data_IF_750337515823
#
_entry.id   IF_750337515823
#
_cell.length_a   1.000
_cell.length_b   1.000
_cell.length_c   1.000
_cell.angle_alpha   90.00
_cell.angle_beta   90.00
_cell.angle_gamma   90.00
#
_symmetry.space_group_name_H-M   'P 1'
#
loop_
_entity.id
_entity.type
_entity.pdbx_description
1 polymer ?
#
# COMPACT_ATOMS: atom_id res chain seq x y z
N UNK A 1 16.72 -18.42 21.08
CA UNK A 1 15.99 -17.31 21.55
C UNK A 1 14.43 -17.39 20.04
N UNK A 2 13.36 -17.31 21.06
CA UNK A 2 11.81 -16.80 20.53
C UNK A 2 11.68 -15.94 19.61
N UNK A 3 11.84 -16.52 18.57
CA UNK A 3 11.46 -15.16 17.17
C UNK A 3 9.96 -15.03 17.69
N UNK A 4 9.29 -13.40 17.88
CA UNK A 4 8.23 -13.26 18.17
C UNK A 4 7.29 -13.40 16.96
N UNK A 5 6.73 -14.22 16.97
CA UNK A 5 5.13 -14.79 16.25
C UNK A 5 4.44 -13.01 15.48
N UNK A 6 4.50 -11.84 16.71
CA UNK A 6 3.97 -10.77 15.85
C UNK A 6 4.78 -10.05 15.02
N UNK A 7 6.23 -10.36 15.08
CA UNK A 7 6.75 -9.61 13.90
C UNK A 7 6.24 -9.75 12.26
N UNK A 8 6.15 -11.09 11.82
CA UNK A 8 5.48 -10.57 10.20
C UNK A 8 4.30 -10.01 10.10
N UNK A 9 3.67 -10.19 11.11
CA UNK A 9 2.66 -8.95 10.83
C UNK A 9 2.85 -7.67 11.40
N UNK A 10 3.81 -7.35 11.95
CA UNK A 10 4.47 -5.75 11.72
C UNK A 10 5.11 -5.43 10.28
N UNK A 11 5.50 -6.32 9.84
CA UNK A 11 5.64 -6.22 8.07
C UNK A 11 4.47 -5.53 7.05
N UNK A 12 3.22 -6.57 7.21
CA UNK A 12 1.78 -6.44 6.73
C UNK A 12 0.93 -5.53 7.08
N UNK A 13 1.27 -4.48 9.11
CA UNK A 13 0.61 -4.14 9.16
C UNK A 13 1.28 -2.33 8.43
N UNK A 14 2.55 -2.65 8.63
CA UNK A 14 3.53 -1.58 8.22
C UNK A 14 3.44 -0.85 6.62
N UNK A 15 3.04 -2.49 6.06
CA UNK A 15 2.68 -1.79 4.34
C UNK A 15 1.22 -1.63 4.38
N UNK A 16 0.80 -1.84 5.04
CA UNK A 16 -0.79 -1.12 4.92
C UNK A 16 -0.60 -0.01 5.41
N UNK A 17 -0.27 -0.02 6.96
CA UNK A 17 -0.67 1.40 7.39
C UNK A 17 0.61 2.57 7.36
N UNK A 18 1.43 2.24 6.60
CA UNK A 18 2.17 3.25 6.15
C UNK A 18 2.47 3.34 4.67
N UNK A 19 1.02 2.70 4.03
CA UNK A 19 0.79 3.17 2.77
C UNK A 19 -1.14 3.51 2.77
N UNK A 20 -1.19 3.01 3.73
CA UNK A 20 -2.78 3.75 4.05
C UNK A 20 -2.75 5.70 5.02
N UNK A 21 -1.79 5.05 5.78
CA UNK A 21 -1.49 6.58 6.99
C UNK A 21 -1.29 7.71 5.72
N UNK A 22 -0.78 7.12 4.60
CA UNK A 22 -0.57 8.59 3.14
C UNK A 22 -2.07 8.83 2.78
N UNK A 23 -3.09 7.46 2.86
CA UNK A 23 -4.08 8.19 2.53
C UNK A 23 -5.13 8.41 3.50
N UNK A 24 -4.97 7.75 4.60
CA UNK A 24 -6.20 8.20 5.60
C UNK A 24 -5.90 9.41 6.20
N UNK A 25 -4.96 10.02 6.32
CA UNK A 25 -4.83 11.43 6.55
C UNK A 25 -5.48 13.00 6.20
N UNK A 26 -5.66 11.79 4.56
CA UNK A 26 -6.58 12.98 3.66
C UNK A 26 -7.90 12.95 4.11
N UNK A 27 -8.51 11.47 4.99
CA UNK A 27 -9.62 11.19 4.95
C UNK A 27 -10.83 12.16 6.34
N UNK A 28 -9.44 12.16 7.53
CA UNK A 28 -10.20 12.73 8.84
C UNK A 28 -11.01 14.28 8.53
N UNK A 29 -10.17 15.02 7.66
CA UNK A 29 -10.76 16.19 7.80
C UNK A 29 -12.23 16.60 6.75
N UNK A 30 -13.25 15.31 6.46
CA UNK A 30 -14.27 15.35 5.68
C UNK A 30 -15.37 14.63 5.91
N UNK A 31 -15.68 15.11 7.29
CA UNK A 31 -17.20 14.69 7.70
C UNK A 31 -18.11 15.85 8.15
N UNK A 32 -19.24 16.47 6.85
CA UNK A 32 -20.38 17.30 7.60
C UNK A 32 -20.99 16.96 6.38
N UNK A 33 -22.14 16.46 6.72
CA UNK A 33 -23.59 16.32 5.19
C UNK A 33 -24.09 17.45 4.73
N UNK A 34 -23.82 17.88 3.36
CA UNK A 34 -24.50 18.46 2.75
C UNK A 34 -25.74 17.90 2.37
N UNK A 35 -26.93 18.75 3.06
CA UNK A 35 -28.39 18.13 2.44
C UNK A 35 -28.81 19.08 1.22
N UNK A 36 -29.25 18.34 0.11
CA UNK A 36 -29.75 18.80 -0.88
C UNK A 36 -31.41 19.45 -1.00
N UNK A 37 -31.36 20.31 -1.21
CA UNK A 37 -32.82 21.01 -0.94
C UNK A 37 -33.28 21.23 -2.34
N UNK A 38 -34.52 20.15 -2.76
CA UNK A 38 -35.79 21.29 -3.75
C UNK A 38 -37.26 20.34 -2.89
N UNK A 39 -37.86 20.55 -2.33
CA UNK A 39 -38.45 22.29 -2.31
C UNK A 39 -40.03 22.41 -3.04
N UNK A 40 -41.29 23.15 -1.83
CA UNK A 40 -42.19 23.77 -1.82
C UNK A 40 -42.74 24.86 -1.23
N UNK A 41 -43.39 25.76 -1.84
CA UNK A 41 -44.98 26.48 -1.35
C UNK A 41 -44.93 27.42 -0.03
N UNK A 42 -44.59 28.34 0.17
CA UNK A 42 -45.62 29.46 0.62
C UNK A 42 -46.40 29.09 1.39
N UNK A 43 -46.35 29.93 2.80
CA UNK A 43 -47.46 31.04 2.90
C UNK A 43 -47.54 32.19 4.43
N UNK A 44 -47.74 33.29 4.25
CA UNK A 44 -48.81 34.19 4.70
C UNK A 44 -47.93 34.68 6.47
N UNK A 45 -47.53 35.87 6.75
CA UNK A 45 -47.60 36.92 7.46
C UNK A 45 -48.78 37.20 7.90
N UNK A 46 -49.15 38.63 9.05
CA UNK A 46 -48.05 38.96 10.23
C UNK A 46 -49.46 39.17 10.96
N UNK A 47 -48.77 39.56 12.45
CA UNK A 47 -49.09 40.87 13.34
C UNK A 47 -48.89 41.02 14.46
N UNK A 48 -48.43 41.72 15.24
CA UNK A 48 -48.70 42.58 15.95
C UNK A 48 -48.05 41.94 17.70
N UNK A 49 -46.58 43.26 18.12
CA UNK A 49 -46.99 43.97 19.58
C UNK A 49 -47.76 43.43 20.63
N UNK A 50 -47.35 43.72 21.79
CA UNK A 50 -46.50 44.45 22.70
C UNK A 50 -45.97 43.99 23.96
N UNK A 51 -44.47 44.61 24.40
CA UNK A 51 -44.16 44.82 25.77
C UNK A 51 -43.10 44.72 26.23
N UNK A 52 -42.49 46.67 26.84
CA UNK A 52 -40.89 46.37 27.12
C UNK A 52 -40.52 46.06 28.30
N UNK A 53 -39.38 46.05 29.35
CA UNK A 53 -38.61 47.05 29.80
C UNK A 53 -36.93 46.72 29.87
N UNK A 54 -36.11 47.98 29.39
CA UNK A 54 -35.28 48.55 29.93
C UNK A 54 -33.79 47.44 30.01
N UNK A 55 -32.36 47.98 29.54
CA UNK A 55 -31.50 48.69 29.75
C UNK A 55 -30.53 49.74 28.90
N UNK A 56 -30.30 50.54 29.43
CA UNK A 56 -29.62 51.76 28.72
C UNK A 56 -28.09 51.35 29.31
N UNK A 57 -26.70 51.89 28.49
CA UNK A 57 -26.54 52.08 26.99
C UNK A 57 -24.56 51.66 26.57
N UNK A 58 -24.01 52.01 25.29
CA UNK A 58 -24.13 52.59 24.58
C UNK A 58 -23.22 51.50 23.05
N UNK A 59 -23.98 52.30 21.79
CA UNK A 59 -23.51 52.33 20.62
C UNK A 59 -21.79 52.24 20.29
N UNK A 60 -21.35 51.52 19.68
CA UNK A 60 -20.51 51.41 18.56
C UNK A 60 -20.50 50.74 16.86
N UNK A 61 -21.18 52.03 15.95
CA UNK A 61 -21.42 51.22 14.54
C UNK A 61 -19.88 51.19 13.49
N UNK A 62 -19.86 50.31 13.73
CA UNK A 62 -18.53 49.51 12.67
C UNK A 62 -19.46 49.13 11.55
N UNK A 63 -18.44 49.25 10.00
CA UNK A 63 -19.41 48.79 9.00
C UNK A 63 -19.62 47.63 8.62
N UNK A 64 -21.32 46.37 8.65
CA UNK A 64 -20.96 45.45 8.17
C UNK A 64 -20.45 45.20 6.48
N UNK A 65 -19.51 45.19 6.51
CA UNK A 65 -18.02 44.31 5.00
C UNK A 65 -18.84 43.13 5.17
N UNK A 66 -19.93 42.70 4.41
CA UNK A 66 -20.19 41.61 3.40
C UNK A 66 -18.84 40.94 3.07
N UNK A 67 -18.41 39.97 3.36
CA UNK A 67 -17.02 39.08 3.09
C UNK A 67 -17.81 38.45 2.47
N UNK A 68 -18.10 37.95 1.54
CA UNK A 68 -18.35 37.00 0.21
C UNK A 68 -17.20 36.29 1.11
N UNK A 69 -17.51 34.87 1.50
CA UNK A 69 -16.76 33.65 2.01
C UNK A 69 -17.08 32.59 0.80
N UNK A 70 -16.31 32.93 -0.54
CA UNK A 70 -16.33 32.20 -1.75
C UNK A 70 -14.57 31.13 -1.17
N UNK A 71 -14.96 30.47 -0.01
CA UNK A 71 -13.92 29.25 -0.01
C UNK A 71 -13.82 28.27 -1.06
N UNK A 72 -12.61 28.84 -1.76
CA UNK A 72 -12.67 28.53 -3.01
C UNK A 72 -11.99 26.68 -2.58
N UNK A 73 -12.70 25.92 -3.11
CA UNK A 73 -12.53 24.55 -3.59
C UNK A 73 -11.28 24.14 -4.16
N UNK A 74 -10.33 23.45 -3.52
CA UNK A 74 -9.18 23.20 -4.01
C UNK A 74 -9.70 22.28 -4.96
N UNK A 75 -9.14 22.89 -6.10
CA UNK A 75 -9.87 21.81 -7.95
C UNK A 75 -8.93 20.48 -7.84
N UNK A 76 -7.79 20.73 -7.01
CA UNK A 76 -6.96 18.72 -6.96
C UNK A 76 -7.57 17.94 -6.07
N UNK A 77 -8.40 18.22 -5.25
CA UNK A 77 -8.68 17.33 -4.17
C UNK A 77 -9.25 16.10 -4.30
N UNK A 78 -9.76 15.90 -5.31
CA UNK A 78 -9.91 14.31 -5.65
C UNK A 78 -9.53 14.08 -7.03
N UNK A 79 -8.16 15.11 -7.49
CA UNK A 79 -7.01 14.58 -8.29
C UNK A 79 -6.43 14.33 -8.51
N UNK A 80 -6.07 12.76 -8.46
CA UNK A 80 -5.14 12.21 -7.96
C UNK A 80 -4.32 11.82 -9.45
N UNK A 81 -2.90 12.48 -8.64
CA UNK A 81 -1.60 11.94 -9.24
C UNK A 81 -0.72 10.77 -9.33
N UNK A 82 -0.12 10.21 -10.64
CA UNK A 82 0.47 9.24 -10.58
C UNK A 82 2.07 9.03 -9.31
N UNK A 83 2.28 7.97 -8.69
CA UNK A 83 3.46 8.37 -7.68
C UNK A 83 4.52 9.30 -8.55
N UNK A 84 5.24 10.36 -7.67
CA UNK A 84 5.92 11.32 -7.95
C UNK A 84 5.61 12.95 -8.97
N UNK A 85 4.17 12.48 -8.87
CA UNK A 85 3.89 13.60 -9.36
C UNK A 85 2.33 14.11 -8.61
N UNK A 86 2.08 15.36 -8.53
CA UNK A 86 0.86 15.98 -8.06
C UNK A 86 0.54 16.92 -8.53
N UNK A 87 -1.04 17.04 -8.22
CA UNK A 87 -1.93 18.01 -9.14
C UNK A 87 -1.79 19.38 -9.32
N UNK A 88 -1.79 20.08 -10.35
CA UNK A 88 -1.84 21.54 -10.72
C UNK A 88 -2.74 21.78 -11.26
N UNK A 89 -3.25 23.03 -11.02
CA UNK A 89 -4.29 23.74 -12.14
C UNK A 89 -3.28 24.72 -12.48
N UNK A 90 -3.95 25.53 -13.87
CA UNK A 90 -3.19 26.49 -14.68
C UNK A 90 -4.09 27.52 -14.42
N UNK A 91 -3.90 28.40 -15.53
CA UNK A 91 -4.65 29.82 -15.05
C UNK A 91 -5.93 29.67 -16.19
N UNK A 92 -6.42 28.73 -16.32
CA UNK A 92 -7.31 28.07 -16.70
C UNK A 92 -8.80 27.37 -16.38
N UNK A 93 -8.23 27.15 -15.09
CA UNK A 93 -8.81 25.90 -13.66
C UNK A 93 -8.14 24.49 -13.99
N UNK A 94 -7.56 24.44 -15.77
CA UNK A 94 -7.56 23.22 -15.82
C UNK A 94 -5.96 21.98 -15.19
N UNK A 95 -6.42 21.04 -14.90
CA UNK A 95 -5.72 19.97 -14.06
C UNK A 95 -5.09 19.34 -14.98
N UNK A 96 -3.43 19.31 -14.22
CA UNK A 96 -3.00 18.24 -14.62
C UNK A 96 -1.62 18.26 -13.78
N UNK A 97 -0.70 16.52 -13.63
CA UNK A 97 0.15 16.22 -12.90
C UNK A 97 1.41 16.74 -13.27
N UNK A 98 2.08 17.23 -12.28
CA UNK A 98 3.40 17.72 -12.65
C UNK A 98 4.12 17.11 -11.64
N UNK A 99 5.69 16.96 -11.69
CA UNK A 99 6.28 16.09 -10.74
C UNK A 99 6.46 17.20 -9.55
N UNK A 100 6.47 16.03 -8.20
CA UNK A 100 6.43 16.55 -7.17
C UNK A 100 8.25 17.50 -7.03
N UNK A 101 8.27 18.14 -6.31
CA UNK A 101 10.06 18.58 -6.01
C UNK A 101 10.05 18.00 -4.99
N UNK A 102 11.39 17.16 -4.90
CA UNK A 102 12.11 16.42 -3.93
C UNK A 102 12.47 17.49 -2.79
N UNK A 103 12.55 18.94 -2.92
CA UNK A 103 12.33 19.66 -1.80
C UNK A 103 11.30 20.03 -1.07
N UNK A 104 10.20 19.91 -1.75
CA UNK A 104 9.31 20.43 -1.37
C UNK A 104 8.53 19.00 -0.30
N UNK A 105 8.98 18.07 -0.27
CA UNK A 105 8.50 16.92 0.55
C UNK A 105 8.64 17.40 1.99
N UNK A 106 7.64 16.74 2.85
CA UNK A 106 7.62 16.76 4.39
C UNK A 106 8.95 16.39 4.72
N UNK A 107 9.22 16.60 5.73
CA UNK A 107 10.80 15.72 6.27
C UNK A 107 10.40 14.41 7.04
N UNK A 108 11.32 13.48 6.38
CA UNK A 108 10.91 11.85 6.55
C UNK A 108 11.26 11.68 8.29
N UNK A 109 10.68 11.27 9.21
CA UNK A 109 10.95 10.24 10.39
C UNK A 109 12.02 8.99 10.16
N UNK A 110 12.54 8.88 11.20
CA UNK A 110 13.78 7.53 11.12
C UNK A 110 13.45 6.18 10.40
N UNK A 111 11.72 6.22 10.73
CA UNK A 111 11.48 4.79 10.01
C UNK A 111 10.57 4.95 8.43
N UNK A 112 10.72 6.51 8.23
CA UNK A 112 9.82 6.83 6.57
C UNK A 112 10.90 7.14 5.34
N UNK A 113 12.51 6.90 5.97
CA UNK A 113 13.51 6.84 5.14
C UNK A 113 13.29 5.51 4.29
N UNK A 114 13.97 5.80 3.07
CA UNK A 114 13.86 4.59 2.17
C UNK A 114 15.26 4.87 1.18
N UNK A 115 15.63 3.26 0.91
CA UNK A 115 16.93 2.99 -0.26
C UNK A 115 16.37 2.92 -1.50
N UNK A 116 16.88 3.49 -2.52
CA UNK A 116 17.15 3.45 -3.77
C UNK A 116 17.71 2.71 -4.33
N UNK A 117 17.55 1.59 -5.68
CA UNK A 117 18.20 1.09 -6.29
C UNK A 117 20.00 1.72 -6.87
N UNK A 118 19.96 2.97 -6.60
CA UNK A 118 20.98 3.53 -6.79
C UNK A 118 21.87 3.69 -5.91
N UNK A 119 21.48 3.00 -4.51
CA UNK A 119 22.19 2.64 -3.27
C UNK A 119 22.31 4.10 -2.71
N UNK A 120 21.15 4.87 -2.43
CA UNK A 120 20.83 6.09 -1.88
C UNK A 120 20.04 6.44 -0.83
N UNK A 121 20.28 6.78 0.45
CA UNK A 121 19.10 6.92 1.16
C UNK A 121 18.62 8.27 1.23
N UNK A 122 16.94 8.31 0.61
CA UNK A 122 15.72 9.03 -0.03
C UNK A 122 15.08 9.51 1.83
N UNK A 123 14.89 10.66 1.85
CA UNK A 123 13.77 11.15 2.62
C UNK A 123 12.56 10.86 2.29
N UNK A 124 12.12 9.37 2.58
CA UNK A 124 11.05 8.90 2.00
C UNK A 124 10.65 8.69 0.88
N UNK A 125 9.37 8.40 0.43
CA UNK A 125 8.79 7.77 -0.77
C UNK A 125 8.82 8.93 -2.00
N UNK A 126 8.19 9.98 -1.05
CA UNK A 126 7.81 11.23 -2.00
C UNK A 126 9.23 11.84 -2.40
N UNK A 127 10.32 11.82 -1.81
CA UNK A 127 11.62 12.13 -2.06
C UNK A 127 12.39 11.56 -2.96
N UNK A 128 12.29 10.31 -3.24
CA UNK A 128 12.90 8.82 -4.23
C UNK A 128 11.73 8.97 -5.52
N UNK A 129 10.56 9.32 -5.25
CA UNK A 129 9.43 9.42 -6.74
C UNK A 129 9.46 10.53 -7.03
N UNK A 130 9.44 11.54 -6.30
CA UNK A 130 9.86 12.95 -7.42
C UNK A 130 11.05 13.34 -7.61
N UNK A 131 11.82 13.19 -7.59
CA UNK A 131 13.41 12.25 -8.24
C UNK A 131 13.50 11.14 -9.27
N UNK A 132 12.99 10.19 -8.98
CA UNK A 132 12.27 9.22 -10.16
C UNK A 132 11.67 10.03 -11.52
N UNK A 133 10.58 10.85 -10.98
CA UNK A 133 9.64 12.08 -11.85
C UNK A 133 10.57 12.85 -12.19
N UNK A 134 11.38 13.66 -12.08
CA UNK A 134 12.43 14.81 -12.66
C UNK A 134 13.69 13.99 -13.57
N UNK A 135 13.19 12.23 -13.49
CA UNK A 135 14.72 12.18 -14.69
C UNK A 135 13.31 11.21 -15.36
N UNK A 136 12.20 11.45 -15.74
CA UNK A 136 11.29 10.73 -16.87
C UNK A 136 12.11 11.08 -17.86
N UNK A 137 12.01 9.67 -19.17
CA UNK A 137 12.75 9.73 -19.91
C UNK A 137 14.56 9.39 -19.92
N UNK A 138 15.11 10.04 -19.30
CA UNK A 138 16.23 9.14 -18.98
C UNK A 138 16.66 7.78 -18.19
N UNK A 139 17.94 7.60 -18.79
CA UNK A 139 18.28 6.03 -18.23
C UNK A 139 18.29 6.07 -16.62
N UNK A 140 18.56 6.83 -15.82
CA UNK A 140 18.29 7.13 -14.78
C UNK A 140 17.35 6.78 -13.99
N UNK A 141 16.48 7.70 -14.66
CA UNK A 141 15.25 7.91 -14.08
C UNK A 141 14.36 6.41 -14.36
N UNK A 142 14.63 5.65 -15.31
CA UNK A 142 14.51 4.23 -15.85
C UNK A 142 15.02 2.90 -14.69
N UNK A 143 15.98 3.41 -14.08
CA UNK A 143 16.87 2.55 -13.42
C UNK A 143 16.63 2.92 -11.78
N UNK A 144 15.80 4.01 -11.48
CA UNK A 144 15.97 4.19 -9.93
C UNK A 144 14.75 3.88 -9.71
N UNK A 145 14.95 2.66 -8.76
CA UNK A 145 13.56 2.29 -8.15
C UNK A 145 13.50 2.44 -6.34
N UNK A 146 12.34 2.08 -5.63
CA UNK A 146 12.23 1.56 -4.22
C UNK A 146 13.12 0.27 -4.48
N UNK A 147 14.21 0.11 -3.44
CA UNK A 147 14.66 -0.65 -3.13
C UNK A 147 14.04 -1.69 -1.98
N UNK A 148 13.87 -0.93 -1.19
CA UNK A 148 13.50 -1.07 0.67
C UNK A 148 13.26 -0.11 1.70
N UNK A 149 12.41 -0.15 2.20
CA UNK A 149 12.31 0.86 3.19
C UNK A 149 13.20 0.63 4.25
N UNK A 150 13.81 2.02 5.06
CA UNK A 150 15.08 2.08 5.78
C UNK A 150 15.57 3.02 5.18
N UNK A 151 16.59 3.45 5.88
CA UNK A 151 17.75 3.91 4.83
C UNK A 151 18.99 2.86 3.96
N UNK A 152 19.63 2.73 3.65
CA UNK A 152 20.95 1.88 2.57
C UNK A 152 21.51 1.31 3.95
N UNK A 153 21.88 0.02 3.61
CA UNK A 153 22.59 -1.12 4.41
C UNK A 153 23.16 -1.81 3.39
N UNK A 154 24.38 -2.12 3.81
CA UNK A 154 24.82 -3.31 3.18
C UNK A 154 24.16 -4.46 3.55
N UNK A 155 23.80 -5.18 2.22
CA UNK A 155 23.12 -6.16 1.83
C UNK A 155 24.49 -7.28 1.19
N UNK A 156 24.20 -8.73 1.75
CA UNK A 156 25.39 -9.48 1.60
C UNK A 156 24.99 -10.07 0.18
N UNK A 157 26.35 -10.81 -0.93
CA UNK A 157 25.23 -11.39 -1.55
C UNK A 157 24.79 -12.73 -1.30
N UNK A 158 23.65 -13.14 -2.37
CA UNK A 158 22.67 -14.28 -2.28
C UNK A 158 23.59 -15.33 -2.78
N UNK A 159 24.42 -16.33 -2.50
CA UNK A 159 24.97 -17.63 -3.00
C UNK A 159 23.70 -18.24 -4.15
N UNK A 160 24.63 -19.31 -4.60
CA UNK A 160 23.45 -20.51 -5.63
C UNK A 160 22.47 -21.19 -4.59
N UNK A 161 23.43 -21.76 -3.49
CA UNK A 161 22.71 -23.19 -2.57
C UNK A 161 21.41 -21.83 -1.69
N UNK A 162 21.63 -20.49 -1.51
CA UNK A 162 20.17 -19.61 -1.10
C UNK A 162 19.34 -19.42 -1.80
N UNK A 163 19.66 -19.11 -3.37
CA UNK A 163 18.66 -18.77 -4.12
C UNK A 163 17.33 -20.09 -4.32
N UNK A 164 18.42 -21.07 -4.45
CA UNK A 164 17.62 -22.59 -4.63
C UNK A 164 16.61 -22.77 -3.51
N UNK A 165 17.00 -22.62 -2.56
CA UNK A 165 16.32 -22.82 -1.07
C UNK A 165 15.14 -21.76 -0.22
N UNK A 166 15.46 -20.49 -1.13
CA UNK A 166 14.25 -19.66 -1.12
C UNK A 166 12.93 -19.46 -1.64
N UNK A 167 12.74 -19.82 -2.85
CA UNK A 167 11.28 -20.51 -2.87
C UNK A 167 10.39 -21.03 -2.09
N UNK A 168 11.14 -22.04 -1.79
CA UNK A 168 10.84 -23.08 -0.08
C UNK A 168 10.07 -21.99 0.86
N UNK A 169 11.18 -21.55 1.37
CA UNK A 169 11.38 -20.96 2.32
C UNK A 169 10.13 -19.52 2.20
N UNK A 170 9.96 -18.95 1.30
CA UNK A 170 9.08 -17.91 1.02
C UNK A 170 7.58 -18.25 0.88
N UNK A 171 7.66 -19.56 0.18
CA UNK A 171 5.67 -19.96 0.08
C UNK A 171 5.63 -20.26 1.23
N UNK A 172 6.46 -21.19 2.59
CA UNK A 172 5.64 -21.31 3.84
C UNK A 172 5.70 -19.92 4.24
N UNK A 173 6.67 -19.15 4.42
CA UNK A 173 6.30 -17.83 4.65
C UNK A 173 4.89 -17.14 5.04
N UNK A 174 4.86 -16.79 3.13
CA UNK A 174 2.98 -16.27 2.66
C UNK A 174 2.08 -17.21 3.44
N UNK A 175 2.30 -18.90 3.26
CA UNK A 175 1.28 -19.58 4.11
C UNK A 175 0.83 -19.02 5.68
N UNK A 176 2.07 -18.65 6.10
CA UNK A 176 2.10 -18.35 7.39
C UNK A 176 1.60 -16.91 7.54
N UNK A 177 2.14 -15.95 6.78
CA UNK A 177 1.40 -14.97 7.14
C UNK A 177 0.12 -14.73 6.85
N UNK A 178 -0.79 -15.28 6.25
CA UNK A 178 -2.18 -15.52 5.66
C UNK A 178 -2.99 -15.95 6.84
N UNK A 179 -2.05 -17.24 7.27
CA UNK A 179 -2.42 -17.59 8.68
C UNK A 179 -2.84 -16.41 9.74
N UNK A 180 -1.68 -15.88 10.30
CA UNK A 180 -1.58 -14.79 11.06
C UNK A 180 -2.22 -13.72 10.67
N UNK A 181 -3.00 -13.36 9.30
CA UNK A 181 -3.44 -12.46 9.18
C UNK A 181 -5.02 -12.73 9.73
N UNK A 182 -5.79 -14.06 9.53
CA UNK A 182 -6.21 -14.32 9.56
C UNK A 182 -6.89 -15.07 11.39
N UNK A 183 -6.33 -15.21 11.62
CA UNK A 183 -6.07 -15.29 13.37
C UNK A 183 -6.40 -13.79 13.71
N UNK A 184 -5.83 -13.10 13.50
CA UNK A 184 -6.43 -11.61 13.89
C UNK A 184 -7.60 -10.81 13.33
N UNK A 185 -8.12 -11.46 12.07
CA UNK A 185 -9.51 -11.18 11.35
C UNK A 185 -10.39 -11.60 12.36
N UNK A 186 -10.44 -12.27 12.87
CA UNK A 186 -11.36 -13.38 13.78
C UNK A 186 -11.48 -12.44 15.92
N UNK A 187 -10.41 -11.99 15.47
CA UNK A 187 -10.47 -10.98 17.09
C UNK A 187 -10.73 -9.42 16.02
N UNK A 188 -10.48 -8.56 15.01
CA UNK A 188 -11.04 -7.49 14.70
C UNK A 188 -10.34 -7.63 13.15
N UNK A 189 -12.43 -7.79 13.05
CA UNK A 189 -12.39 -7.71 11.60
C UNK A 189 -11.89 -6.56 10.51
N UNK A 190 -11.62 -6.40 9.15
CA UNK A 190 -10.97 -5.60 8.16
C UNK A 190 -9.44 -5.96 8.18
N UNK A 191 -8.79 -6.92 8.10
CA UNK A 191 -7.93 -7.26 7.33
C UNK A 191 -7.91 -8.38 5.75
N UNK A 192 -9.11 -9.32 6.11
CA UNK A 192 -9.69 -9.52 4.96
C UNK A 192 -10.93 -9.59 4.71
N UNK A 193 -11.47 -9.99 3.23
CA UNK A 193 -12.58 -9.54 2.86
C UNK A 193 -13.29 -10.81 3.15
N UNK A 194 -14.91 -10.60 2.86
CA UNK A 194 -15.10 -12.24 3.04
C UNK A 194 -15.11 -13.24 2.24
N UNK A 195 -14.95 -12.74 0.89
CA UNK A 195 -14.04 -13.60 0.06
C UNK A 195 -13.13 -14.30 -0.21
N UNK A 196 -11.97 -13.69 0.73
CA UNK A 196 -10.46 -14.05 1.25
C UNK A 196 -10.44 -15.14 2.73
N UNK A 197 -11.30 -14.35 3.58
CA UNK A 197 -11.49 -15.02 4.89
C UNK A 197 -11.96 -16.37 4.58
N UNK A 198 -12.83 -16.67 3.14
CA UNK A 198 -13.78 -17.81 2.99
C UNK A 198 -13.15 -19.04 2.45
N UNK A 199 -11.26 -18.26 1.94
CA UNK A 199 -10.47 -18.94 1.29
C UNK A 199 -9.40 -19.74 1.98
N UNK A 200 -9.04 -18.73 2.82
CA UNK A 200 -8.14 -18.93 4.20
C UNK A 200 -8.50 -19.71 5.30
N UNK A 201 -10.24 -19.35 5.95
CA UNK A 201 -10.52 -20.61 6.59
C UNK A 201 -10.62 -22.49 6.27
N UNK A 202 -10.48 -22.07 4.58
CA UNK A 202 -10.51 -23.44 4.64
C UNK A 202 -8.72 -24.30 4.53
N UNK A 203 -8.06 -23.34 4.90
CA UNK A 203 -6.55 -23.50 4.95
C UNK A 203 -6.37 -24.02 6.20
N UNK A 204 -6.78 -22.68 7.25
CA UNK A 204 -7.09 -22.79 8.55
C UNK A 204 -7.13 -24.05 9.54
N UNK A 205 -8.47 -23.83 9.07
CA UNK A 205 -8.91 -25.42 9.82
C UNK A 205 -8.43 -26.78 9.12
N UNK A 206 -7.82 -27.23 8.10
CA UNK A 206 -7.00 -28.38 7.48
C UNK A 206 -6.23 -28.72 9.12
N UNK A 207 -6.70 -30.01 9.32
CA UNK A 207 -5.39 -30.82 10.07
C UNK A 207 -4.31 -31.23 9.09
N UNK A 208 -3.89 -31.40 8.20
CA UNK A 208 -2.69 -31.18 7.64
C UNK A 208 -2.14 -30.30 7.44
N UNK A 209 -2.26 -28.77 7.84
CA UNK A 209 -1.15 -27.69 7.54
C UNK A 209 -0.20 -27.85 8.33
N UNK A 210 0.84 -27.98 8.04
CA UNK A 210 1.87 -27.40 8.88
C UNK A 210 1.78 -26.48 9.41
N UNK A 211 1.90 -26.31 10.67
CA UNK A 211 2.27 -24.92 11.41
C UNK A 211 3.39 -24.41 11.04
N UNK A 212 3.15 -23.08 11.63
CA UNK A 212 4.82 -21.99 11.38
C UNK A 212 5.70 -22.67 11.97
N UNK A 213 6.73 -23.14 11.95
CA UNK A 213 8.08 -23.11 12.40
C UNK A 213 9.64 -22.97 11.69
N UNK A 214 10.89 -23.08 12.38
CA UNK A 214 12.21 -23.26 11.96
C UNK A 214 11.98 -24.68 11.13
N UNK A 215 11.82 -24.81 9.81
CA UNK A 215 11.48 -26.10 9.31
C UNK A 215 12.85 -26.55 8.30
N UNK A 216 13.64 -27.60 8.34
CA UNK A 216 14.09 -28.10 7.52
C UNK A 216 13.99 -28.23 5.63
N UNK A 217 14.23 -27.99 5.14
CA UNK A 217 14.21 -27.46 3.62
C UNK A 217 13.30 -28.95 2.97
N UNK A 218 13.98 -29.87 3.46
CA UNK A 218 13.50 -31.45 2.87
C UNK A 218 11.76 -31.63 3.81
N UNK A 219 11.63 -31.10 4.66
CA UNK A 219 10.49 -31.13 5.10
C UNK A 219 9.00 -29.83 4.41
N UNK A 220 9.88 -28.99 3.90
CA UNK A 220 9.40 -27.94 3.21
C UNK A 220 8.91 -27.93 1.94
N UNK A 221 9.65 -29.11 1.71
CA UNK A 221 9.85 -29.22 -0.05
C UNK A 221 8.28 -30.80 -0.11
N UNK A 222 8.45 -31.25 1.14
CA UNK A 222 7.53 -32.82 1.24
C UNK A 222 5.81 -32.28 1.67
N UNK A 223 5.65 -30.98 2.51
CA UNK A 223 4.80 -30.30 2.69
C UNK A 223 4.19 -29.89 1.68
N UNK A 224 4.78 -29.14 0.64
CA UNK A 224 4.40 -28.81 -0.68
C UNK A 224 3.54 -29.70 -1.52
N UNK A 225 4.27 -30.64 -2.03
CA UNK A 225 4.73 -31.64 -2.83
C UNK A 225 2.87 -32.83 -2.34
N UNK A 226 3.16 -32.79 -0.62
CA UNK A 226 1.31 -33.39 -0.21
C UNK A 226 0.12 -32.76 0.01
N UNK A 227 0.47 -30.87 0.23
CA UNK A 227 -0.42 -30.43 0.43
C UNK A 227 -0.22 -29.22 -0.38
N UNK A 228 0.02 -29.10 -1.77
CA UNK A 228 0.35 -28.03 -2.66
C UNK A 228 -0.93 -27.12 -2.77
N UNK A 229 -2.26 -27.75 -2.75
CA UNK A 229 -3.44 -27.15 -3.25
C UNK A 229 -3.69 -25.57 -1.26
N UNK A 230 -2.84 -26.00 -0.66
CA UNK A 230 -2.85 -24.94 0.81
C UNK A 230 -1.83 -23.68 0.61
N UNK A 231 -1.24 -23.83 -0.85
CA UNK A 231 -0.54 -23.05 -1.10
C UNK A 231 -0.32 -21.99 -2.75
N UNK A 232 -0.89 -22.56 -3.43
CA UNK A 232 -2.06 -21.88 -4.34
C UNK A 232 -2.61 -20.80 -4.28
N UNK A 233 -3.35 -20.80 -3.33
CA UNK A 233 -4.36 -19.11 -2.65
C UNK A 233 -2.60 -18.11 -2.19
N UNK A 234 -2.04 -18.86 -1.05
CA UNK A 234 -1.25 -17.75 -0.48
C UNK A 234 -0.47 -17.03 -1.20
N UNK A 235 0.15 -18.04 -2.75
CA UNK A 235 0.82 -17.46 -3.62
C UNK A 235 0.33 -16.34 -4.56
N UNK A 236 -1.32 -16.43 -4.81
CA UNK A 236 -2.13 -15.67 -5.79
C UNK A 236 -2.13 -14.14 -4.75
N UNK A 237 -2.36 -14.18 -3.50
CA UNK A 237 -3.16 -13.45 -2.94
C UNK A 237 -1.44 -12.59 -2.39
N UNK A 238 -0.60 -12.94 -2.00
CA UNK A 238 0.26 -11.95 -1.92
C UNK A 238 0.72 -11.09 -3.19
N UNK A 239 0.68 -11.99 -4.61
CA UNK A 239 0.80 -11.17 -5.62
C UNK A 239 -0.30 -9.85 -5.55
N UNK A 240 -1.33 -10.40 -5.19
CA UNK A 240 -2.75 -8.97 -5.14
C UNK A 240 -2.37 -8.14 -4.21
N UNK A 241 -1.31 -8.11 -3.02
CA UNK A 241 -0.95 -7.32 -1.76
C UNK A 241 0.12 -6.45 -3.10
N UNK A 242 1.04 -6.69 -3.86
CA UNK A 242 2.44 -6.14 -4.15
C UNK A 242 2.12 -5.38 -5.59
N UNK A 243 0.72 -5.50 -6.08
CA UNK A 243 0.07 -5.37 -7.34
C UNK A 243 -0.69 -4.21 -7.25
N UNK A 244 -0.08 -3.10 -6.42
CA UNK A 244 -0.65 -2.08 -6.38
C UNK A 244 -0.18 -0.22 -7.21
N UNK A 245 0.49 0.02 -8.01
CA UNK A 245 1.08 0.85 -8.02
C UNK A 245 2.09 0.91 -9.84
N UNK A 246 0.84 1.01 -10.85
CA UNK A 246 -0.37 0.32 -10.33
C UNK A 246 -0.81 -1.16 -10.49
N UNK A 247 -1.73 -1.11 -9.88
CA UNK A 247 -2.19 -2.47 -10.46
C UNK A 247 -2.87 -2.56 -11.61
N UNK A 248 -1.36 -3.52 -12.50
CA UNK A 248 -1.33 -3.80 -13.64
C UNK A 248 -1.09 -5.25 -14.13
N UNK A 249 -0.91 -6.13 -12.82
CA UNK A 249 -1.02 -7.56 -13.31
C UNK A 249 0.78 -7.70 -14.03
N UNK A 250 2.07 -7.00 -13.04
CA UNK A 250 3.34 -6.95 -13.13
C UNK A 250 4.17 -5.89 -12.33
N UNK A 251 4.46 -6.89 -11.02
CA UNK A 251 5.12 -6.23 -10.14
C UNK A 251 6.40 -5.72 -10.67
N UNK A 252 6.66 -4.09 -10.35
CA UNK A 252 8.12 -3.89 -10.15
C UNK A 252 8.85 -3.81 -9.11
N UNK A 253 10.04 -3.44 -9.91
CA UNK A 253 11.06 -3.88 -8.58
C UNK A 253 10.87 -2.94 -7.07
N UNK A 254 10.02 -1.98 -7.57
CA UNK A 254 9.48 -0.98 -6.13
C UNK A 254 8.12 -1.58 -5.45
N UNK A 255 7.72 -2.86 -6.19
CA UNK A 255 6.83 -3.20 -5.76
C UNK A 255 7.16 -4.51 -4.73
N UNK A 256 7.77 -4.91 -5.08
CA UNK A 256 9.12 -5.51 -4.30
C UNK A 256 9.72 -5.51 -3.32
N UNK A 257 9.87 -4.24 -3.36
CA UNK A 257 10.20 -4.10 -1.97
C UNK A 257 9.77 -4.07 -0.60
N UNK A 258 8.36 -4.24 -0.49
CA UNK A 258 8.15 -4.86 0.47
C UNK A 258 8.61 -6.15 1.32
N UNK A 259 8.99 -7.42 0.29
CA UNK A 259 9.46 -8.55 0.69
C UNK A 259 10.90 -8.34 1.32
N UNK A 260 11.68 -7.36 0.69
CA UNK A 260 13.07 -6.87 1.16
C UNK A 260 13.43 -6.25 2.42
N UNK A 261 12.05 -6.33 3.53
CA UNK A 261 11.90 -6.32 4.87
C UNK A 261 12.91 -7.33 5.58
N UNK A 262 13.93 -6.63 6.59
CA UNK A 262 14.62 -8.03 7.14
C UNK A 262 14.00 -8.47 8.56
N UNK A 263 12.79 -8.75 8.39
CA UNK A 263 12.33 -10.18 9.11
C UNK A 263 11.68 -11.06 7.89
N UNK A 264 11.70 -10.89 6.77
CA UNK A 264 11.21 -11.81 5.52
C UNK A 264 12.79 -12.83 5.82
N UNK A 265 12.35 -14.45 5.39
CA UNK A 265 13.66 -15.29 5.12
C UNK A 265 14.10 -14.81 3.79
N UNK A 266 15.77 -14.50 3.72
CA UNK A 266 16.63 -15.07 2.85
C UNK A 266 16.26 -13.21 2.14
N UNK A 267 16.04 -12.22 2.40
CA UNK A 267 15.70 -10.94 1.87
C UNK A 267 16.54 -10.19 0.70
N UNK A 268 17.97 -10.89 1.24
CA UNK A 268 18.67 -10.38 0.12
C UNK A 268 19.36 -11.27 -1.13
N UNK A 269 18.06 -12.53 -0.84
CA UNK A 269 17.78 -13.08 -2.41
C UNK A 269 16.82 -12.83 -3.28
N UNK A 270 16.34 -11.76 -2.70
CA UNK A 270 14.92 -11.56 -3.42
C UNK A 270 15.57 -11.18 -4.72
N UNK A 271 15.85 -9.69 -4.89
CA UNK A 271 16.47 -9.18 -5.88
C UNK A 271 17.42 -10.29 -6.86
N UNK A 272 17.65 -10.96 -6.67
CA UNK A 272 18.28 -12.07 -7.20
C UNK A 272 17.34 -13.28 -8.24
N UNK A 273 16.44 -13.94 -6.81
CA UNK A 273 15.32 -14.67 -7.23
C UNK A 273 14.83 -14.02 -8.39
N UNK A 274 13.94 -13.31 -8.35
CA UNK A 274 12.83 -12.29 -9.32
C UNK A 274 13.68 -11.98 -10.44
N UNK A 275 15.27 -12.04 -10.70
CA UNK A 275 15.84 -11.80 -12.04
C UNK A 275 15.68 -13.10 -12.39
N UNK A 276 15.97 -13.82 -12.12
CA UNK A 276 15.79 -15.43 -12.40
C UNK A 276 14.12 -16.39 -12.65
N UNK A 277 13.59 -15.24 -12.01
CA UNK A 277 11.97 -15.18 -12.66
C UNK A 277 11.57 -14.48 -13.80
N UNK A 278 12.10 -13.16 -13.72
CA UNK A 278 11.50 -12.76 -15.09
C UNK A 278 12.26 -13.03 -16.73
N UNK A 279 11.53 -13.94 -16.72
CA UNK A 279 11.68 -15.26 -18.47
C UNK A 279 11.96 -14.21 -19.37
N UNK A 280 10.73 -13.40 -19.74
CA UNK A 280 10.89 -12.53 -21.21
C UNK A 280 12.05 -11.40 -20.79
N UNK A 281 12.56 -11.06 -20.02
CA UNK A 281 13.57 -9.68 -19.53
C UNK A 281 12.87 -8.53 -19.38
N UNK A 282 11.64 -8.27 -19.63
CA UNK A 282 10.84 -7.32 -19.39
C UNK A 282 10.98 -6.05 -18.31
N UNK A 283 11.91 -6.73 -17.16
CA UNK A 283 11.98 -6.31 -15.63
C UNK A 283 11.21 -5.66 -14.80
N UNK A 284 9.88 -6.51 -15.34
CA UNK A 284 8.58 -7.16 -14.07
C UNK A 284 8.27 -8.77 -13.69
N UNK A 285 7.49 -8.53 -12.57
CA UNK A 285 7.02 -10.26 -13.03
C UNK A 285 6.02 -10.23 -13.02
N UNK A 286 5.13 -10.75 -14.09
CA UNK A 286 4.14 -11.49 -14.38
C UNK A 286 3.57 -12.44 -13.29
N UNK A 287 1.97 -12.41 -13.01
CA UNK A 287 1.12 -13.15 -12.57
C UNK A 287 1.60 -14.62 -12.65
N UNK A 288 2.19 -15.12 -14.43
CA UNK A 288 2.78 -16.43 -14.43
C UNK A 288 4.06 -16.42 -14.32
N UNK A 289 5.06 -16.13 -14.18
CA UNK A 289 6.36 -16.08 -13.92
C UNK A 289 6.59 -16.07 -12.36
N UNK A 290 5.59 -15.02 -11.45
CA UNK A 290 5.31 -15.27 -10.50
C UNK A 290 4.75 -16.91 -9.67
N UNK A 291 3.87 -17.27 -10.14
CA UNK A 291 3.41 -18.33 -10.07
C UNK A 291 4.21 -19.47 -9.98
N UNK A 292 4.70 -19.44 -11.42
CA UNK A 292 5.87 -20.65 -11.81
C UNK A 292 7.69 -20.62 -10.93
N UNK A 293 7.88 -19.44 -10.54
CA UNK A 293 9.15 -19.19 -9.68
C UNK A 293 8.44 -19.89 -7.92
N UNK A 294 7.40 -19.78 -8.16
CA UNK A 294 6.46 -20.45 -6.63
C UNK A 294 6.45 -22.20 -6.44
N UNK A 295 6.59 -22.21 -7.78
CA UNK A 295 6.40 -23.51 -8.24
C UNK A 295 4.92 -23.98 -8.00
N UNK A 296 4.01 -23.10 -8.09
CA UNK A 296 2.39 -23.22 -9.28
C UNK A 296 2.43 -23.36 -10.72
N UNK A 297 1.57 -24.69 -10.78
CA UNK A 297 1.12 -25.37 -12.17
C UNK A 297 0.33 -23.77 -12.84
N UNK A 298 0.60 -24.00 -13.74
CA UNK A 298 0.22 -23.16 -15.22
C UNK A 298 -1.51 -23.38 -14.96
N UNK A 299 -1.83 -24.31 -14.89
CA UNK A 299 -3.46 -24.63 -14.90
C UNK A 299 -4.30 -24.14 -13.49
N UNK A 300 -3.26 -24.22 -12.25
CA UNK A 300 -3.88 -23.21 -10.89
C UNK A 300 -3.38 -21.93 -11.02
N UNK A 301 -2.77 -21.05 -12.01
CA UNK A 301 -2.54 -19.64 -12.26
C UNK A 301 -3.72 -18.88 -12.94
N UNK A 302 -4.86 -18.81 -11.50
CA UNK A 302 -5.84 -18.14 -12.05
C UNK A 302 -6.08 -16.69 -11.04
N UNK A 303 -6.05 -15.48 -12.32
CA UNK A 303 -6.01 -14.56 -12.00
C UNK A 303 -7.65 -14.29 -11.23
N UNK A 304 -8.77 -15.30 -11.10
CA UNK A 304 -10.14 -15.15 -10.22
C UNK A 304 -9.81 -15.23 -8.82
N UNK A 305 -8.58 -15.35 -8.68
CA UNK A 305 -7.80 -15.05 -7.49
C UNK A 305 -7.45 -14.20 -6.34
N UNK A 306 -7.24 -13.42 -7.38
CA UNK A 306 -6.82 -11.86 -6.96
C UNK A 306 -7.71 -10.90 -6.43
N UNK A 307 -8.32 -11.17 -5.17
CA UNK A 307 -9.05 -10.19 -4.54
C UNK A 307 -9.25 -9.96 -3.01
#
# INVERSE_FOLDING_TARGET
>A
MLRDASQPLQITKRQNEEFEEAEQKEDEEDNTPAQSHKGEEVTNSPKSTEQDQNAEWPSQEDEDRFQDNTQSINPCRNFHCKRGKVCQADEQEKLSCVCQDPAACPPAKDHEYVCGTDNKTYDGTCQLFGTKCKLEGTKMGHQLHLDYMGSCKYIPPCTDYEVDHFPLRMRDWLKNVLMQLYERDLDRSGFLSDKQRSKVKKIYQNEKRLMAGDHPAELLLHDFEKNYHMYVYPVHWQFSQLDRHPANRLLSHSELAPLRASLVPMEHCITRFFQECDADRNKHVSLKEWCHCFGIKEEDTDENLLF
#
